data_IF_415847616493
#
_entry.id   IF_415847616493
#
_cell.length_a   1.000
_cell.length_b   1.000
_cell.length_c   1.000
_cell.angle_alpha   90.00
_cell.angle_beta   90.00
_cell.angle_gamma   90.00
#
_symmetry.space_group_name_H-M   'P 1'
#
loop_
_entity.id
_entity.type
_entity.pdbx_description
1 polymer ?
#
# COMPACT_ATOMS: atom_id res chain seq x y z
N UNK A 1 -4.31 3.76 -10.04
CA UNK A 1 -4.36 3.76 -8.78
C UNK A 1 -3.30 4.89 -8.15
N UNK A 2 -2.16 5.15 -8.55
CA UNK A 2 -0.99 5.78 -7.98
C UNK A 2 -0.04 5.40 -7.18
N UNK A 3 -0.27 4.45 -6.67
CA UNK A 3 0.96 3.70 -5.99
C UNK A 3 2.58 3.82 -6.51
N UNK A 4 2.36 3.50 -7.93
CA UNK A 4 3.96 3.64 -8.57
C UNK A 4 4.38 5.05 -8.79
N UNK A 5 3.48 5.97 -8.73
CA UNK A 5 3.44 7.53 -8.69
C UNK A 5 3.55 8.42 -7.33
N UNK A 6 2.92 7.51 -6.56
CA UNK A 6 3.61 8.02 -4.99
C UNK A 6 4.87 7.91 -4.63
N UNK A 7 5.21 6.59 -5.08
CA UNK A 7 6.78 5.69 -5.14
C UNK A 7 8.17 6.74 -5.47
N UNK A 8 7.40 6.65 -6.44
CA UNK A 8 8.41 7.76 -7.59
C UNK A 8 8.47 9.13 -7.14
N UNK A 9 7.65 9.89 -6.95
CA UNK A 9 7.38 11.25 -6.57
C UNK A 9 8.40 11.50 -5.13
N UNK A 10 8.00 10.68 -4.33
CA UNK A 10 8.70 10.86 -3.01
C UNK A 10 10.11 10.08 -3.01
N UNK A 11 10.77 9.23 -3.45
CA UNK A 11 11.59 8.48 -3.50
C UNK A 11 13.16 9.33 -3.71
N UNK A 12 13.97 9.10 -3.00
CA UNK A 12 15.19 9.81 -3.55
C UNK A 12 16.31 8.95 -4.47
N UNK A 13 15.72 7.86 -4.86
CA UNK A 13 16.57 6.69 -5.75
C UNK A 13 15.48 6.38 -6.88
N UNK A 14 16.13 6.38 -7.89
CA UNK A 14 14.97 6.00 -8.85
C UNK A 14 14.42 4.83 -8.34
N UNK A 15 12.80 4.92 -8.89
CA UNK A 15 12.10 3.71 -8.17
C UNK A 15 12.50 2.38 -9.00
N UNK A 16 13.14 1.51 -8.04
CA UNK A 16 13.16 0.01 -8.22
C UNK A 16 11.90 -0.65 -8.42
N UNK A 17 11.56 -0.82 -9.71
CA UNK A 17 10.56 -2.44 -10.03
C UNK A 17 11.06 -3.42 -9.85
N UNK A 18 11.24 -3.91 -8.87
CA UNK A 18 11.71 -5.39 -8.71
C UNK A 18 10.76 -6.32 -9.27
N UNK A 19 11.04 -7.16 -10.60
CA UNK A 19 10.52 -7.87 -11.24
C UNK A 19 10.64 -9.28 -10.64
N UNK A 20 9.64 -10.25 -9.80
CA UNK A 20 10.10 -11.62 -9.01
C UNK A 20 9.18 -12.57 -9.86
N UNK A 21 10.10 -13.18 -10.06
CA UNK A 21 9.49 -14.22 -11.01
C UNK A 21 9.06 -15.45 -10.16
N UNK A 22 7.33 -15.74 -10.15
CA UNK A 22 6.57 -16.54 -9.22
C UNK A 22 6.65 -18.07 -10.07
N UNK A 23 7.01 -19.17 -9.68
CA UNK A 23 6.75 -20.21 -10.05
C UNK A 23 5.54 -20.95 -9.07
N UNK A 24 4.35 -21.84 -9.87
CA UNK A 24 3.59 -21.80 -9.06
C UNK A 24 3.86 -23.23 -9.34
N UNK A 25 4.32 -23.88 -8.44
CA UNK A 25 3.63 -25.76 -8.92
C UNK A 25 2.64 -25.71 -8.63
N UNK A 26 1.78 -26.08 -9.55
CA UNK A 26 0.10 -26.82 -9.56
C UNK A 26 0.58 -28.19 -9.08
N UNK A 27 0.17 -28.62 -7.58
CA UNK A 27 0.83 -30.09 -7.18
C UNK A 27 -0.38 -30.70 -7.78
N UNK A 28 -0.44 -31.21 -8.98
CA UNK A 28 -1.39 -32.17 -9.68
C UNK A 28 -1.69 -33.28 -9.23
N UNK A 29 -2.70 -33.79 -8.38
CA UNK A 29 -2.97 -35.26 -8.08
C UNK A 29 -2.76 -35.87 -9.78
N UNK A 30 -1.80 -37.07 -9.33
CA UNK A 30 -1.53 -38.20 -10.52
C UNK A 30 -2.57 -38.34 -11.61
N UNK A 31 -1.87 -37.51 -12.52
CA UNK A 31 -2.20 -38.47 -13.83
C UNK A 31 -0.82 -38.60 -14.81
N UNK A 32 -0.48 -39.56 -15.44
CA UNK A 32 0.75 -40.43 -15.60
C UNK A 32 0.30 -39.32 -17.25
N UNK A 33 1.32 -38.52 -17.49
CA UNK A 33 1.92 -38.11 -19.10
C UNK A 33 1.53 -36.89 -19.30
N UNK A 34 1.15 -35.39 -18.77
CA UNK A 34 1.15 -34.65 -18.96
C UNK A 34 2.32 -33.34 -18.58
N UNK A 35 2.96 -32.67 -19.41
CA UNK A 35 3.92 -31.94 -19.36
C UNK A 35 3.19 -30.90 -18.28
N UNK A 36 4.38 -31.04 -17.00
CA UNK A 36 3.72 -29.50 -16.01
C UNK A 36 4.27 -28.59 -16.72
N UNK A 37 3.31 -27.80 -16.96
CA UNK A 37 3.54 -26.56 -17.38
C UNK A 37 3.58 -25.40 -16.55
N UNK A 38 4.92 -25.05 -16.03
CA UNK A 38 5.27 -24.15 -15.81
C UNK A 38 5.03 -22.82 -15.41
N UNK A 39 3.66 -22.05 -14.98
CA UNK A 39 3.21 -21.08 -15.55
C UNK A 39 4.44 -19.93 -14.52
N UNK A 40 5.14 -18.97 -15.20
CA UNK A 40 5.79 -18.26 -14.59
C UNK A 40 4.97 -16.63 -14.61
N UNK A 41 4.83 -16.10 -13.57
CA UNK A 41 4.31 -14.73 -13.01
C UNK A 41 4.83 -14.26 -12.82
N UNK A 42 5.63 -12.79 -13.38
CA UNK A 42 5.74 -11.66 -12.84
C UNK A 42 5.37 -11.07 -11.69
N UNK A 43 5.49 -10.50 -11.29
CA UNK A 43 5.12 -9.43 -9.94
C UNK A 43 5.96 -8.30 -9.78
N UNK A 44 5.76 -7.34 -9.71
CA UNK A 44 5.76 -6.38 -9.86
C UNK A 44 6.20 -5.08 -8.59
N UNK A 45 6.93 -5.36 -7.69
CA UNK A 45 7.22 -4.21 -6.99
C UNK A 45 7.95 -3.40 -6.64
N UNK A 46 7.37 -1.73 -6.52
CA UNK A 46 7.32 -0.58 -6.40
C UNK A 46 8.55 -0.19 -4.92
N UNK A 47 9.90 0.01 -5.09
CA UNK A 47 10.45 0.36 -4.27
C UNK A 47 11.02 1.66 -4.17
N UNK A 48 11.41 2.34 -2.98
CA UNK A 48 11.70 3.95 -2.52
C UNK A 48 12.24 4.31 -1.49
N UNK A 49 13.41 5.38 -1.33
CA UNK A 49 13.72 5.40 -0.24
C UNK A 49 13.91 7.13 -0.05
N UNK A 50 13.28 7.07 1.16
CA UNK A 50 12.92 8.90 1.55
C UNK A 50 14.00 8.70 3.16
N UNK A 51 15.18 10.48 2.62
CA UNK A 51 15.69 10.26 3.85
C UNK A 51 15.07 11.30 4.63
N UNK A 52 14.52 11.13 6.12
CA UNK A 52 13.78 12.46 7.14
C UNK A 52 15.11 13.19 7.40
N UNK A 53 15.65 12.28 7.93
CA UNK A 53 17.34 12.98 8.88
C UNK A 53 18.65 12.14 8.31
N UNK A 54 19.70 12.67 9.54
CA UNK A 54 21.11 11.96 8.73
C UNK A 54 20.93 10.67 9.84
N UNK A 55 19.78 10.34 10.54
CA UNK A 55 19.76 8.86 11.24
C UNK A 55 18.57 8.07 10.95
N UNK A 56 17.62 8.50 10.27
CA UNK A 56 16.37 7.93 9.80
C UNK A 56 15.71 8.15 8.60
N UNK A 57 15.96 6.82 7.70
CA UNK A 57 15.50 6.71 6.56
C UNK A 57 14.16 5.84 6.34
N UNK A 58 13.70 6.10 5.62
CA UNK A 58 11.98 5.48 5.07
C UNK A 58 12.21 4.61 3.92
N UNK A 59 11.94 3.51 4.01
CA UNK A 59 12.19 2.64 2.96
C UNK A 59 10.37 2.71 2.54
N UNK A 60 9.96 2.41 1.51
CA UNK A 60 8.98 2.73 1.14
C UNK A 60 8.31 1.23 -0.06
N UNK A 61 7.33 0.53 0.37
CA UNK A 61 7.25 -0.53 -0.72
C UNK A 61 5.72 0.06 -1.18
N UNK A 62 5.41 -0.32 -2.50
CA UNK A 62 4.41 -0.17 -3.38
C UNK A 62 4.04 -1.80 -3.06
N UNK A 63 2.88 -2.47 -2.82
CA UNK A 63 2.80 -3.73 -2.89
C UNK A 63 1.72 -3.96 -4.39
N UNK A 64 1.81 -5.32 -4.66
CA UNK A 64 0.80 -5.88 -5.57
C UNK A 64 -0.17 -5.35 -5.60
N UNK A 65 -0.68 -4.79 -6.55
CA UNK A 65 -2.31 -3.86 -6.49
C UNK A 65 -3.45 -5.24 -6.41
N UNK A 66 -3.12 -6.56 -7.31
CA UNK A 66 -4.24 -7.50 -7.63
C UNK A 66 -4.12 -8.66 -6.43
N UNK A 67 -5.38 -9.23 -5.15
CA UNK A 67 -5.58 -9.31 -4.73
C UNK A 67 -5.22 -11.35 -4.61
N UNK A 68 -4.44 -12.02 -6.01
CA UNK A 68 -3.84 -13.19 -5.93
C UNK A 68 -2.79 -13.02 -5.24
N UNK A 69 -2.16 -11.57 -4.99
CA UNK A 69 -0.50 -11.44 -4.09
C UNK A 69 -0.80 -11.04 -3.00
N UNK A 70 -1.62 -11.28 -2.69
CA UNK A 70 -2.01 -10.19 -1.36
C UNK A 70 -1.13 -11.20 0.14
N UNK A 71 -1.04 -12.70 -0.42
CA UNK A 71 0.21 -13.39 0.35
C UNK A 71 1.70 -12.75 0.84
N UNK A 72 2.01 -11.94 -0.40
CA UNK A 72 2.70 -11.05 -0.14
C UNK A 72 3.01 -9.80 1.15
N UNK A 73 1.53 -9.49 1.45
CA UNK A 73 1.51 -8.38 2.28
C UNK A 73 1.73 -8.86 4.26
N UNK A 74 1.69 -10.05 4.47
CA UNK A 74 2.22 -10.55 5.28
C UNK A 74 3.97 -10.78 5.82
N UNK A 75 4.34 -10.56 4.82
CA UNK A 75 5.93 -10.80 4.81
C UNK A 75 5.76 -9.09 4.74
N UNK A 76 5.65 -8.31 3.52
CA UNK A 76 5.92 -6.76 3.97
C UNK A 76 5.43 -5.83 4.89
N UNK A 77 4.35 -6.60 5.72
CA UNK A 77 3.55 -5.74 7.28
C UNK A 77 4.80 -6.22 8.08
N UNK A 78 5.65 -7.51 8.30
CA UNK A 78 6.62 -7.67 9.26
C UNK A 78 7.67 -6.48 9.19
N UNK A 79 7.66 -5.85 10.38
CA UNK A 79 8.45 -4.93 10.77
C UNK A 79 8.18 -3.16 10.08
N UNK A 80 6.87 -2.93 9.33
CA UNK A 80 6.05 -2.06 8.71
C UNK A 80 5.51 -1.06 9.93
N UNK A 81 6.28 0.12 10.15
CA UNK A 81 5.49 1.40 11.18
C UNK A 81 3.76 1.52 10.94
N UNK A 82 3.67 1.63 9.45
CA UNK A 82 2.72 1.98 8.78
C UNK A 82 1.91 1.34 7.59
N UNK A 83 1.21 1.80 7.01
CA UNK A 83 0.32 1.95 5.53
C UNK A 83 -0.46 3.04 5.08
N UNK A 84 -0.08 3.18 3.94
CA UNK A 84 -1.16 4.38 2.97
C UNK A 84 -1.89 3.65 2.02
N UNK A 85 -3.12 3.45 2.00
CA UNK A 85 -4.33 2.98 1.08
C UNK A 85 -4.83 3.81 0.13
N UNK A 86 -4.05 3.54 -0.87
CA UNK A 86 -4.25 4.71 -2.12
C UNK A 86 -5.69 4.40 -2.48
N UNK A 87 -6.35 5.66 -2.42
CA UNK A 87 -7.85 5.15 -3.15
C UNK A 87 -7.99 6.02 -4.16
N UNK A 88 -8.67 5.22 -5.25
CA UNK A 88 -9.42 6.21 -6.48
C UNK A 88 -10.81 6.20 -6.28
N UNK A 89 -11.55 7.43 -6.43
CA UNK A 89 -12.62 7.56 -6.05
C UNK A 89 -13.92 6.46 -7.30
N UNK A 90 -13.17 6.61 -8.56
CA UNK A 90 -13.64 5.77 -9.65
C UNK A 90 -13.65 4.14 -9.38
N UNK A 91 -12.76 3.65 -8.78
CA UNK A 91 -12.53 2.44 -8.06
C UNK A 91 -12.16 1.68 -6.55
N UNK A 92 -13.13 2.38 -5.90
CA UNK A 92 -13.03 2.36 -4.80
C UNK A 92 -13.13 0.66 -4.12
N UNK A 93 -13.96 0.12 -5.02
CA UNK A 93 -14.06 -0.98 -4.69
C UNK A 93 -12.93 -2.05 -4.50
N UNK A 94 -11.59 -1.47 -5.58
CA UNK A 94 -10.25 -2.32 -5.16
C UNK A 94 -9.98 -2.05 -3.52
N UNK A 95 -9.97 -0.75 -3.30
CA UNK A 95 -9.49 -0.41 -1.93
C UNK A 95 -9.92 -1.69 -0.91
N UNK A 96 -11.29 -2.34 -0.69
CA UNK A 96 -11.88 -2.81 0.42
C UNK A 96 -10.65 -3.93 1.21
N UNK A 97 -9.79 -5.02 0.30
CA UNK A 97 -8.95 -5.63 -0.16
C UNK A 97 -7.82 -5.36 1.13
N UNK A 98 -7.63 -4.41 0.81
CA UNK A 98 -6.33 -3.48 1.41
C UNK A 98 -7.38 -2.83 2.99
N UNK A 99 -8.02 -2.13 3.14
CA UNK A 99 -8.33 -1.40 4.54
C UNK A 99 -8.54 -2.66 5.37
N UNK A 100 -9.46 -3.77 4.46
CA UNK A 100 -9.75 -5.28 5.75
C UNK A 100 -8.35 -5.72 6.65
N UNK A 101 -7.14 -6.11 5.32
CA UNK A 101 -6.56 -6.75 5.46
C UNK A 101 -5.48 -5.51 7.04
N UNK A 102 -5.25 -4.27 6.69
CA UNK A 102 -4.61 -3.60 7.66
C UNK A 102 -5.46 -3.37 8.97
N UNK A 103 -6.77 -3.60 8.74
CA UNK A 103 -7.75 -3.73 10.16
C UNK A 103 -7.12 -5.04 10.66
N UNK A 104 -7.55 -6.39 10.25
CA UNK A 104 -7.12 -7.53 10.69
C UNK A 104 -5.64 -7.71 11.00
N UNK A 105 -4.54 -7.16 10.66
CA UNK A 105 -3.67 -6.88 10.97
C UNK A 105 -3.05 -6.30 11.94
N UNK A 106 -4.02 -5.35 12.31
CA UNK A 106 -3.41 -4.20 13.17
C UNK A 106 -2.12 -3.46 12.91
N UNK A 107 -2.05 -2.84 12.11
CA UNK A 107 -1.13 -1.97 11.60
C UNK A 107 -1.29 -0.89 10.81
N UNK A 108 -1.51 0.24 11.96
CA UNK A 108 -1.72 1.57 11.74
C UNK A 108 -1.64 1.77 10.05
N UNK A 109 -2.32 2.20 9.85
CA UNK A 109 -2.69 2.75 8.46
C UNK A 109 -3.39 4.53 8.44
N UNK A 110 -3.15 5.14 6.93
CA UNK A 110 -4.17 6.16 6.38
C UNK A 110 -4.59 5.93 5.47
N UNK A 111 -6.26 6.10 4.64
CA UNK A 111 -6.80 6.44 3.72
C UNK A 111 -6.58 7.57 2.90
N UNK A 112 -5.81 7.67 1.98
CA UNK A 112 -5.79 8.58 0.72
C UNK A 112 -6.04 8.56 -0.38
N UNK A 113 -6.50 9.29 -0.76
CA UNK A 113 -7.80 9.46 -1.52
C UNK A 113 -7.01 10.07 -2.56
N UNK A 114 -6.66 9.58 -3.73
CA UNK A 114 -5.69 10.56 -4.72
C UNK A 114 -6.48 11.28 -5.84
N UNK A 115 -6.33 12.54 -5.11
CA UNK A 115 -6.78 13.45 -6.10
C UNK A 115 -6.33 13.82 -7.69
N UNK A 116 -6.92 13.64 -8.64
CA UNK A 116 -6.41 13.68 -9.78
C UNK A 116 -6.74 15.13 -10.48
N UNK A 117 -5.30 15.65 -10.52
CA UNK A 117 -5.83 16.85 -10.94
C UNK A 117 -6.82 18.11 -10.16
N UNK A 118 -6.41 17.87 -9.02
CA UNK A 118 -6.11 18.54 -7.36
C UNK A 118 -8.63 18.34 -7.66
N UNK A 119 -9.11 17.41 -8.69
CA UNK A 119 -10.15 17.20 -8.05
C UNK A 119 -10.73 16.09 -7.46
N UNK A 120 -11.96 16.29 -6.18
CA UNK A 120 -12.38 14.86 -5.58
C UNK A 120 -14.10 15.01 -6.10
N UNK A 121 -14.06 13.77 -6.61
CA UNK A 121 -15.95 13.56 -6.86
C UNK A 121 -16.95 13.22 -5.75
N UNK A 122 -15.69 13.32 -4.49
CA UNK A 122 -16.38 12.98 -3.17
C UNK A 122 -15.92 13.40 -2.20
N UNK A 123 -16.81 13.51 -1.27
CA UNK A 123 -16.18 14.18 0.51
C UNK A 123 -15.31 13.39 0.72
N UNK A 124 -14.50 13.49 1.74
CA UNK A 124 -13.71 12.51 2.64
C UNK A 124 -14.23 11.59 3.47
N UNK A 125 -15.63 12.47 4.02
CA UNK A 125 -17.08 11.40 4.66
C UNK A 125 -17.42 10.43 3.92
N UNK A 126 -17.73 11.11 2.54
CA UNK A 126 -18.36 10.10 1.79
C UNK A 126 -17.81 8.78 1.57
N UNK A 127 -16.24 8.96 1.04
CA UNK A 127 -15.13 7.97 1.09
C UNK A 127 -14.77 6.71 2.75
N UNK A 128 -14.86 7.71 3.52
CA UNK A 128 -14.65 6.89 4.90
C UNK A 128 -16.01 6.23 4.95
N UNK A 129 -17.40 6.58 4.68
CA UNK A 129 -18.71 5.88 4.86
C UNK A 129 -18.53 4.60 3.73
N UNK A 130 -18.19 4.35 2.76
CA UNK A 130 -18.34 3.63 1.65
C UNK A 130 -16.99 2.61 1.72
N UNK A 131 -16.04 3.19 2.27
CA UNK A 131 -14.63 2.16 2.57
C UNK A 131 -15.39 1.49 4.26
N UNK A 132 -15.74 2.03 5.22
CA UNK A 132 -17.00 1.36 6.12
C UNK A 132 -15.10 1.73 7.19
N UNK A 133 -14.71 2.61 6.98
CA UNK A 133 -13.22 2.70 8.03
C UNK A 133 -13.83 3.42 9.32
N UNK A 134 -13.22 2.82 10.38
CA UNK A 134 -12.74 3.16 11.80
C UNK A 134 -13.00 4.60 11.62
N UNK A 135 -13.43 5.22 12.93
CA UNK A 135 -13.54 6.99 12.91
C UNK A 135 -12.41 7.17 13.33
N UNK A 136 -11.11 6.39 14.15
CA UNK A 136 -9.96 6.77 14.08
C UNK A 136 -8.41 6.01 13.16
N UNK A 137 -9.33 6.05 11.85
CA UNK A 137 -8.46 5.87 10.60
C UNK A 137 -8.81 7.17 10.13
N UNK A 138 -7.84 7.74 10.09
CA UNK A 138 -7.47 9.25 8.60
C UNK A 138 -7.66 8.84 7.33
N UNK A 139 -8.70 9.84 7.41
CA UNK A 139 -8.99 9.75 5.72
C UNK A 139 -8.59 11.24 5.17
N UNK A 140 -7.67 11.33 4.07
CA UNK A 140 -7.13 12.41 3.87
C UNK A 140 -7.03 12.78 2.39
N UNK A 141 -7.30 13.63 1.79
CA UNK A 141 -6.71 14.29 0.30
C UNK A 141 -5.26 13.75 0.01
N UNK A 142 -4.67 13.52 -1.26
CA UNK A 142 -3.46 14.16 -1.50
C UNK A 142 -3.62 14.04 -3.27
N UNK A 143 -2.37 14.25 -3.72
CA UNK A 143 -1.85 14.44 -5.11
C UNK A 143 -0.54 13.54 -5.28
N UNK A 144 -0.60 12.27 -5.71
CA UNK A 144 0.70 11.28 -5.83
C UNK A 144 1.85 11.91 -6.42
N UNK A 145 1.19 13.16 -7.62
CA UNK A 145 2.15 13.41 -8.47
C UNK A 145 3.00 14.46 -7.60
N UNK A 146 2.55 15.26 -6.73
CA UNK A 146 3.28 16.20 -5.95
C UNK A 146 3.67 15.64 -4.98
N UNK A 147 5.78 15.91 -4.74
CA UNK A 147 6.45 15.40 -3.47
C UNK A 147 6.37 15.73 -2.27
N UNK A 148 5.19 17.51 -2.16
CA UNK A 148 5.41 17.77 -1.21
C UNK A 148 3.63 17.15 -0.86
N UNK A 149 2.91 16.57 -1.66
CA UNK A 149 1.38 16.08 -0.98
C UNK A 149 1.38 14.88 -0.48
N UNK A 150 2.78 14.04 -1.48
CA UNK A 150 3.16 12.90 -0.74
C UNK A 150 3.75 12.85 0.70
N UNK A 151 4.75 14.00 0.85
CA UNK A 151 5.09 13.58 2.17
C UNK A 151 4.49 14.12 2.96
N UNK A 152 3.59 14.80 2.93
CA UNK A 152 2.61 15.26 3.67
C UNK A 152 1.36 14.19 4.64
N UNK A 153 1.47 13.47 3.44
CA UNK A 153 0.28 12.06 3.65
C UNK A 153 1.07 10.97 4.36
N UNK A 154 2.80 10.91 4.20
CA UNK A 154 3.31 10.24 4.86
C UNK A 154 3.89 10.24 6.38
N UNK A 155 3.72 11.81 6.81
CA UNK A 155 3.91 12.31 8.19
C UNK A 155 2.41 12.19 8.74
N UNK A 156 1.51 11.69 8.04
CA UNK A 156 0.27 11.31 8.71
C UNK A 156 0.15 9.97 9.39
N UNK A 157 1.03 9.02 8.74
CA UNK A 157 1.19 7.58 8.73
C UNK A 157 2.30 7.18 9.37
N UNK A 158 3.08 8.36 9.94
CA UNK A 158 4.35 8.50 10.68
C UNK A 158 3.61 8.81 12.03
N UNK A 159 2.35 9.57 12.14
CA UNK A 159 1.88 9.88 13.49
C UNK A 159 1.30 9.52 13.97
N UNK A 160 0.45 8.16 12.97
CA UNK A 160 -0.47 7.30 14.08
C UNK A 160 0.53 6.19 13.73
N UNK A 161 1.47 5.84 13.61
CA UNK A 161 2.27 5.12 14.22
C UNK A 161 3.25 4.85 15.12
N UNK A 162 3.28 6.60 15.90
CA UNK A 162 3.63 7.34 16.97
C UNK A 162 2.61 6.83 18.04
N UNK A 163 1.41 7.37 17.97
CA UNK A 163 0.36 6.98 18.53
C UNK A 163 -0.03 6.45 19.04
N UNK A 164 0.15 4.67 18.21
CA UNK A 164 0.32 3.54 18.66
C UNK A 164 1.33 3.02 19.29
N UNK A 165 2.37 3.77 19.76
CA UNK A 165 3.53 3.34 19.99
C UNK A 165 3.35 3.37 21.27
N UNK A 166 2.91 4.69 21.43
CA UNK A 166 3.40 5.61 22.96
C UNK A 166 1.90 4.72 23.54
N UNK A 167 0.91 4.91 23.35
CA UNK A 167 -0.42 3.75 23.70
C UNK A 167 -0.19 2.44 24.26
N UNK A 168 0.82 1.21 23.38
CA UNK A 168 1.02 0.37 23.87
C UNK A 168 2.24 0.68 25.17
N UNK A 169 3.28 1.65 25.50
CA UNK A 169 3.85 1.50 26.61
C UNK A 169 3.13 2.04 27.22
N UNK A 170 1.82 2.46 27.50
CA UNK A 170 1.31 3.16 28.52
C UNK A 170 0.21 2.11 29.25
#
# INVERSE_FOLDING_TARGET
VGKTTTVGAISEISPLTTEAEMTSESIGIDNVGQATTKTTTTIAMDFGVLTIDQTLKLYIFGTPGQTRFAFMWDDLVKGALGALVVVDTNRIDDCYPAVDYFERAGLPFVVGVNTFNGQMGYSLDEVRWALAVREDVPVISYDARFRASVRDALLVVLDQALDKAIRMKA
#
